data_IF_167775903067
#
_entry.id   IF_167775903067
#
_cell.length_a   1.000
_cell.length_b   1.000
_cell.length_c   1.000
_cell.angle_alpha   90.00
_cell.angle_beta   90.00
_cell.angle_gamma   90.00
#
_symmetry.space_group_name_H-M   'P 1'
#
loop_
_entity.id
_entity.type
_entity.pdbx_description
1 polymer ?
#
# COMPACT_ATOMS: atom_id res chain seq x y z
N UNK A 1 17.25 7.19 -5.96
CA UNK A 1 16.65 6.05 -6.08
C UNK A 1 15.29 6.34 -6.51
N UNK A 2 14.90 5.40 -7.29
CA UNK A 2 13.73 5.35 -8.42
C UNK A 2 12.83 4.38 -7.47
N UNK A 3 11.71 4.90 -7.02
CA UNK A 3 10.45 4.01 -6.42
C UNK A 3 9.06 4.14 -7.28
N UNK A 4 8.50 3.31 -7.72
CA UNK A 4 7.62 2.70 -8.52
C UNK A 4 6.65 2.44 -7.25
N UNK A 5 5.51 3.47 -7.72
CA UNK A 5 3.84 2.96 -7.14
C UNK A 5 3.54 2.25 -8.11
N UNK A 6 2.84 0.63 -8.34
CA UNK A 6 2.52 0.22 -9.13
C UNK A 6 0.90 0.30 -8.89
N UNK A 7 0.09 0.50 -9.40
CA UNK A 7 -1.23 0.79 -8.92
C UNK A 7 -1.30 1.95 -7.93
N UNK A 8 -2.41 3.01 -8.70
CA UNK A 8 -2.53 4.26 -7.51
C UNK A 8 -3.87 4.61 -7.76
N UNK A 9 -4.75 3.64 -7.28
CA UNK A 9 -5.66 4.23 -6.08
C UNK A 9 -5.65 4.40 -4.85
N UNK A 10 -7.38 3.79 -4.08
CA UNK A 10 -6.54 5.11 -2.77
C UNK A 10 -5.39 4.18 -1.95
N UNK A 11 -5.05 3.21 -2.00
CA UNK A 11 -3.79 2.37 -1.54
C UNK A 11 -2.30 2.70 -2.20
N UNK A 12 -2.36 3.10 -3.08
CA UNK A 12 -1.81 3.45 -4.00
C UNK A 12 -1.20 4.71 -3.38
N UNK A 13 -2.05 6.04 -3.53
CA UNK A 13 -2.42 7.49 -3.06
C UNK A 13 -1.84 7.87 -1.33
N UNK A 14 -2.48 6.93 -0.69
CA UNK A 14 -2.24 6.77 0.87
C UNK A 14 -0.29 6.38 1.19
N UNK A 15 -0.02 5.35 0.39
CA UNK A 15 1.43 5.00 0.21
C UNK A 15 2.35 5.89 0.21
N UNK A 16 2.13 6.73 -0.97
CA UNK A 16 2.19 8.09 -1.75
C UNK A 16 2.53 8.89 -0.86
N UNK A 17 1.67 9.08 0.04
CA UNK A 17 1.32 10.47 0.98
C UNK A 17 2.24 10.29 2.21
N UNK A 18 2.14 9.21 2.38
CA UNK A 18 3.43 8.17 3.46
C UNK A 18 4.52 8.35 3.07
N UNK A 19 5.35 7.83 2.12
CA UNK A 19 6.64 7.90 1.52
C UNK A 19 6.74 8.98 1.25
N UNK A 20 6.67 9.86 1.30
CA UNK A 20 6.90 11.35 0.91
C UNK A 20 6.84 11.99 2.42
N UNK A 21 6.73 11.68 3.24
CA UNK A 21 6.77 12.27 4.98
C UNK A 21 8.27 11.52 5.40
N UNK A 22 8.98 9.79 5.02
CA UNK A 22 9.68 9.39 5.64
C UNK A 22 10.84 10.06 5.19
N UNK A 23 11.95 10.27 6.33
CA UNK A 23 13.12 10.61 6.00
C UNK A 23 14.00 9.68 4.81
N UNK A 24 14.32 8.40 4.37
CA UNK A 24 14.93 7.67 4.28
C UNK A 24 14.34 7.85 2.92
N UNK A 25 12.98 8.59 2.29
CA UNK A 25 12.33 8.63 0.66
C UNK A 25 12.38 10.43 0.58
N UNK A 26 13.19 11.17 1.76
CA UNK A 26 13.45 12.32 0.61
C UNK A 26 13.54 12.88 -0.55
N UNK A 27 15.01 12.05 -0.91
CA UNK A 27 15.37 12.11 -2.12
C UNK A 27 14.86 11.34 -3.22
N UNK A 28 14.30 10.66 -3.04
CA UNK A 28 13.39 9.73 -4.18
C UNK A 28 12.86 10.44 -4.94
N UNK A 29 12.98 9.88 -6.13
CA UNK A 29 12.24 9.75 -7.70
C UNK A 29 11.19 8.96 -7.28
N UNK A 30 10.00 9.37 -7.69
CA UNK A 30 8.28 8.77 -7.66
C UNK A 30 8.08 9.07 -8.93
N UNK A 31 7.37 7.30 -9.04
CA UNK A 31 6.91 7.28 -10.72
C UNK A 31 5.75 6.38 -10.24
N UNK A 32 4.59 6.43 -10.76
CA UNK A 32 3.43 5.85 -10.58
C UNK A 32 3.35 4.63 -11.66
N UNK A 33 3.08 4.16 -11.97
CA UNK A 33 2.38 3.05 -12.83
C UNK A 33 1.28 2.53 -12.52
N UNK A 34 0.75 2.55 -13.79
CA UNK A 34 -0.93 2.50 -14.09
C UNK A 34 -1.30 1.94 -15.21
N UNK A 35 -2.39 1.17 -15.34
CA UNK A 35 -2.91 1.29 -17.15
C UNK A 35 -4.20 2.44 -17.52
N UNK A 36 -4.59 2.58 -16.03
CA UNK A 36 -5.73 3.69 -16.71
C UNK A 36 -5.04 5.29 -16.95
N UNK A 37 -5.01 5.58 -17.87
CA UNK A 37 -4.52 7.11 -18.06
C UNK A 37 -5.27 8.20 -17.96
N UNK A 38 -6.37 8.15 -17.21
CA UNK A 38 -7.34 9.27 -16.14
C UNK A 38 -6.52 9.04 -15.54
N UNK A 39 -6.15 8.85 -14.29
CA UNK A 39 -5.50 8.97 -13.23
C UNK A 39 -5.28 10.52 -12.84
N UNK A 40 -5.89 11.12 -11.75
CA UNK A 40 -5.29 12.42 -11.10
C UNK A 40 -3.82 12.37 -10.65
N UNK A 41 -2.84 12.56 -11.05
CA UNK A 41 -1.46 12.17 -11.13
C UNK A 41 -0.92 13.72 -9.92
N UNK A 42 0.01 13.79 -8.78
CA UNK A 42 -0.03 14.36 -8.16
C UNK A 42 1.28 15.28 -8.39
N UNK A 43 1.83 16.53 -8.16
CA UNK A 43 2.83 17.21 -8.67
C UNK A 43 3.75 16.69 -8.13
N UNK A 44 4.89 16.47 -8.48
CA UNK A 44 6.14 15.87 -8.50
C UNK A 44 6.78 14.34 -8.33
N UNK A 45 5.70 13.82 -9.03
CA UNK A 45 5.66 12.35 -9.13
C UNK A 45 5.92 12.37 -11.05
N UNK A 46 6.35 11.32 -11.48
CA UNK A 46 6.69 11.09 -13.14
C UNK A 46 5.46 9.94 -13.38
N UNK A 47 4.23 10.01 -13.74
CA UNK A 47 3.52 8.93 -14.69
C UNK A 47 3.77 8.60 -15.72
N UNK A 48 3.90 6.62 -15.72
CA UNK A 48 3.88 6.05 -16.61
C UNK A 48 2.73 5.44 -16.91
N UNK A 49 1.81 5.85 -17.71
CA UNK A 49 0.18 5.32 -17.37
C UNK A 49 0.39 4.23 -18.96
N UNK A 50 -0.96 4.07 -18.65
CA UNK A 50 -1.30 2.94 -20.28
C UNK A 50 -1.23 1.67 -20.80
N UNK A 51 -0.98 1.44 -21.66
CA UNK A 51 -0.67 -0.60 -22.10
C UNK A 51 0.53 -0.60 -21.72
N UNK A 52 1.83 0.17 -21.51
CA UNK A 52 3.27 0.51 -22.01
C UNK A 52 3.83 0.18 -20.20
N UNK A 53 2.82 0.76 -18.87
CA UNK A 53 3.42 1.14 -17.92
C UNK A 53 4.47 0.44 -17.27
N UNK A 54 4.60 -1.34 -17.46
CA UNK A 54 5.13 -1.99 -17.48
C UNK A 54 6.77 -2.12 -17.89
N UNK A 55 6.88 -1.71 -18.78
CA UNK A 55 7.67 -2.03 -19.97
C UNK A 55 9.23 -1.54 -19.35
N UNK A 56 9.45 -1.02 -18.88
CA UNK A 56 10.88 -0.27 -17.93
C UNK A 56 10.72 -0.76 -16.50
N UNK A 57 9.98 -1.76 -15.93
CA UNK A 57 9.99 -2.52 -14.49
C UNK A 57 10.74 -2.12 -14.00
N UNK A 58 11.72 -2.29 -14.51
CA UNK A 58 13.52 -3.09 -14.10
C UNK A 58 14.36 -2.07 -13.83
N UNK A 59 14.19 -0.58 -13.93
CA UNK A 59 14.84 0.52 -13.97
C UNK A 59 14.50 0.74 -12.93
N UNK A 60 13.41 0.21 -11.93
CA UNK A 60 13.13 0.93 -10.67
C UNK A 60 13.91 0.19 -9.32
N UNK A 61 14.31 1.49 -8.48
CA UNK A 61 15.07 0.38 -6.99
C UNK A 61 14.07 -0.68 -6.45
N UNK A 62 12.82 -0.08 -6.03
CA UNK A 62 12.03 -0.57 -5.70
C UNK A 62 10.32 -0.39 -5.69
N UNK A 63 9.72 -1.77 -6.19
CA UNK A 63 8.82 -1.43 -6.68
C UNK A 63 7.41 -2.00 -5.30
N UNK A 64 6.47 -0.78 -5.03
CA UNK A 64 5.41 -1.32 -4.22
C UNK A 64 4.07 -1.21 -5.08
N UNK A 65 3.84 -2.67 -5.05
CA UNK A 65 2.88 -3.19 -5.86
C UNK A 65 1.39 -3.01 -4.67
N UNK A 66 0.31 -2.42 -5.56
CA UNK A 66 -0.93 -2.50 -5.16
C UNK A 66 -1.61 -4.33 -5.28
N UNK A 67 -2.48 -4.55 -4.33
CA UNK A 67 -3.03 -5.51 -3.96
C UNK A 67 -3.96 -6.01 -5.59
N UNK A 68 -4.58 -5.10 -6.35
CA UNK A 68 -5.11 -4.99 -7.59
C UNK A 68 -4.41 -5.09 -8.88
N UNK A 69 -3.46 -5.13 -9.06
CA UNK A 69 -2.18 -5.44 -9.92
C UNK A 69 -1.62 -7.08 -10.11
N UNK A 70 -1.87 -7.94 -10.77
CA UNK A 70 -1.53 -8.83 -10.62
C UNK A 70 -0.08 -9.42 -10.39
N UNK A 71 0.41 -10.51 -9.47
CA UNK A 71 1.94 -10.50 -9.43
C UNK A 71 2.69 -10.98 -10.20
N UNK A 72 1.90 -12.25 -11.06
CA UNK A 72 2.91 -12.69 -12.05
C UNK A 72 3.04 -11.96 -13.32
N UNK A 73 2.78 -10.18 -13.40
CA UNK A 73 3.15 -9.39 -14.62
C UNK A 73 4.39 -8.57 -14.14
N UNK A 74 4.97 -8.91 -12.70
CA UNK A 74 5.96 -8.19 -12.29
C UNK A 74 7.03 -9.18 -11.25
N UNK A 75 6.53 -10.58 -11.41
CA UNK A 75 7.32 -11.40 -10.68
C UNK A 75 8.65 -11.55 -11.08
N UNK A 76 9.34 -11.21 -11.49
CA UNK A 76 10.77 -11.21 -12.18
C UNK A 76 11.49 -9.87 -11.70
N UNK A 77 10.69 -9.00 -11.04
CA UNK A 77 11.37 -7.91 -10.13
C UNK A 77 12.11 -8.61 -9.05
N UNK A 78 13.33 -8.13 -8.49
CA UNK A 78 13.53 -8.39 -7.27
C UNK A 78 13.37 -8.02 -6.05
N UNK A 79 13.70 -6.44 -6.54
CA UNK A 79 12.90 -5.41 -5.10
C UNK A 79 11.50 -5.49 -5.15
N UNK A 80 10.49 -6.16 -5.17
CA UNK A 80 9.28 -6.01 -5.30
C UNK A 80 8.57 -5.73 -3.79
N UNK A 81 7.85 -5.01 -3.41
CA UNK A 81 7.16 -5.08 -2.29
C UNK A 81 5.64 -4.64 -2.10
N UNK A 82 5.03 -4.82 -1.05
CA UNK A 82 4.03 -3.76 -0.99
C UNK A 82 2.89 -3.07 0.29
N UNK A 83 2.12 -2.06 0.00
CA UNK A 83 2.12 -1.68 1.50
C UNK A 83 1.61 -2.41 2.71
N UNK A 84 0.91 -3.70 2.40
CA UNK A 84 0.70 -4.39 3.35
C UNK A 84 2.40 -4.70 3.88
N UNK A 85 2.92 -5.28 3.65
CA UNK A 85 4.39 -5.49 3.64
C UNK A 85 4.98 -4.48 4.35
N UNK A 86 5.22 -3.16 4.32
CA UNK A 86 5.61 -1.95 4.51
C UNK A 86 4.95 -1.60 6.04
N UNK A 87 3.69 -1.85 5.96
CA UNK A 87 2.48 -1.85 7.45
C UNK A 87 3.39 -2.94 8.43
N UNK A 88 3.00 -4.14 8.16
CA UNK A 88 3.82 -5.03 8.95
C UNK A 88 5.40 -4.71 9.62
N UNK A 89 6.36 -4.18 8.33
CA UNK A 89 7.33 -4.07 8.90
C UNK A 89 7.36 -2.86 9.99
N UNK A 90 6.72 -1.49 9.91
CA UNK A 90 6.84 -0.29 10.73
C UNK A 90 5.26 -0.74 11.49
N UNK A 91 4.39 -1.59 11.62
CA UNK A 91 3.79 -1.37 12.95
C UNK A 91 3.98 -1.49 14.16
N UNK A 92 4.11 -0.82 15.76
CA UNK A 92 4.92 -1.28 16.51
C UNK A 92 3.65 -2.36 17.65
N UNK A 93 2.36 -2.28 16.85
CA UNK A 93 1.33 -3.19 17.77
C UNK A 93 1.44 -4.04 17.31
N UNK A 94 0.55 -5.26 18.09
CA UNK A 94 0.10 -6.41 17.98
C UNK A 94 -0.87 -6.82 16.47
N UNK A 95 -0.61 -8.08 15.40
CA UNK A 95 -1.06 -7.46 14.19
C UNK A 95 -2.49 -8.87 14.22
N UNK A 96 -3.27 -8.82 14.29
CA UNK A 96 -4.32 -9.95 14.08
C UNK A 96 -4.83 -10.14 12.50
N UNK A 97 -4.04 -10.96 11.72
CA UNK A 97 -4.81 -10.68 10.30
C UNK A 97 -5.94 -11.58 9.74
N UNK A 98 -6.58 -11.35 9.34
CA UNK A 98 -8.36 -11.85 8.41
C UNK A 98 -8.32 -11.82 7.33
N UNK A 99 -8.46 -13.36 6.79
CA UNK A 99 -8.35 -13.31 5.34
C UNK A 99 -9.87 -14.82 4.99
N UNK A 100 -10.09 -14.81 4.15
CA UNK A 100 -11.15 -15.57 3.63
C UNK A 100 -12.00 -15.03 2.39
N UNK A 101 -12.66 -15.81 1.79
CA UNK A 101 -13.62 -15.53 1.11
C UNK A 101 -14.98 -14.57 1.12
N UNK A 102 -15.41 -15.34 2.46
CA UNK A 102 -17.02 -14.40 2.71
C UNK A 102 -16.32 -14.18 4.37
N UNK A 103 -17.21 -13.44 5.17
CA UNK A 103 -17.04 -12.91 6.25
C UNK A 103 -16.08 -12.58 6.73
N UNK A 104 -14.92 -11.68 6.46
CA UNK A 104 -13.81 -11.59 6.69
C UNK A 104 -13.95 -9.84 7.55
N UNK A 105 -15.45 -8.98 6.50
CA UNK A 105 -15.45 -7.69 7.04
C UNK A 105 -15.90 -7.76 9.00
N UNK A 106 -17.23 -8.70 9.12
CA UNK A 106 -17.93 -9.28 10.19
C UNK A 106 -16.77 -9.36 11.05
N UNK A 107 -16.19 -10.45 11.09
CA UNK A 107 -15.26 -10.99 11.56
C UNK A 107 -14.03 -10.10 12.03
N UNK A 108 -13.61 -9.29 11.55
CA UNK A 108 -12.68 -8.28 11.45
C UNK A 108 -13.40 -7.49 12.62
N UNK A 109 -14.71 -7.24 12.61
CA UNK A 109 -14.90 -6.37 13.38
C UNK A 109 -15.54 -6.67 14.42
N UNK A 110 -15.70 -7.60 14.23
CA UNK A 110 -16.63 -8.17 15.93
C UNK A 110 -15.41 -8.82 16.67
N UNK A 111 -14.50 -8.96 16.20
CA UNK A 111 -12.64 -8.74 17.25
C UNK A 111 -12.48 -7.73 17.50
N UNK A 112 -12.48 -6.97 16.68
CA UNK A 112 -12.70 -5.60 17.11
C UNK A 112 -13.31 -5.07 17.87
N UNK A 113 -14.37 -5.48 18.29
CA UNK A 113 -15.32 -4.77 19.47
C UNK A 113 -15.10 -5.37 20.33
N UNK A 114 -15.14 -6.99 20.76
CA UNK A 114 -14.67 -7.41 21.72
C UNK A 114 -13.63 -6.43 22.29
N UNK A 115 -12.17 -6.65 21.37
CA UNK A 115 -11.28 -5.64 22.27
C UNK A 115 -11.30 -4.50 22.92
N UNK A 116 -12.25 -3.59 21.81
CA UNK A 116 -12.75 -2.24 22.37
C UNK A 116 -13.51 -2.67 23.86
N UNK A 117 -14.22 -3.39 23.91
CA UNK A 117 -14.95 -3.91 25.32
C UNK A 117 -14.39 -4.24 26.40
N UNK A 118 -12.82 -5.02 26.02
CA UNK A 118 -12.17 -5.09 26.93
C UNK A 118 -11.76 -3.93 27.49
N UNK A 119 -11.65 -2.91 27.01
CA UNK A 119 -10.21 -1.55 27.37
C UNK A 119 -9.43 -1.63 26.46
N UNK A 120 -9.08 -2.57 25.48
CA UNK A 120 -7.90 -2.72 24.50
C UNK A 120 -7.79 -1.24 23.47
N UNK A 121 -6.69 -0.71 23.80
CA UNK A 121 -6.28 0.06 22.18
C UNK A 121 -6.00 -0.87 20.74
N UNK A 122 -7.49 -0.98 20.49
CA UNK A 122 -7.56 -1.76 19.19
C UNK A 122 -7.76 -0.82 18.12
N UNK A 123 -7.06 -1.16 17.01
CA UNK A 123 -7.32 0.11 15.65
C UNK A 123 -7.78 -1.02 14.34
N UNK A 124 -9.25 -1.31 14.21
CA UNK A 124 -9.39 -2.09 12.65
C UNK A 124 -8.84 -0.75 11.46
N UNK A 125 -7.80 -2.14 10.58
CA UNK A 125 -7.52 -1.58 9.19
C UNK A 125 -7.45 -2.36 8.30
N UNK A 126 -7.15 -1.98 6.88
CA UNK A 126 -6.88 -2.68 6.16
C UNK A 126 -8.07 -2.40 5.11
N UNK A 127 -8.32 -3.68 4.37
CA UNK A 127 -10.07 -3.81 2.82
C UNK A 127 -10.97 -3.09 3.64
N UNK A 128 -11.09 -2.66 5.16
CA UNK A 128 -12.64 -1.83 5.70
C UNK A 128 -11.74 -1.27 5.90
N UNK A 129 -13.18 0.12 5.66
CA UNK A 129 -12.48 1.55 6.23
C UNK A 129 -11.27 2.14 5.46
N UNK A 130 -10.23 2.33 6.64
CA UNK A 130 -9.31 3.08 5.67
C UNK A 130 -7.75 2.57 5.15
N UNK A 131 -7.43 2.71 4.47
CA UNK A 131 -5.56 2.00 4.21
C UNK A 131 -4.69 1.92 5.86
N UNK A 132 -3.99 0.46 5.68
CA UNK A 132 -3.49 0.48 6.77
C UNK A 132 -2.31 1.28 7.29
N UNK A 133 -1.41 1.38 5.96
CA UNK A 133 -0.75 2.55 6.31
C UNK A 133 -1.06 4.12 6.13
N UNK A 134 -2.22 4.55 6.15
CA UNK A 134 -2.46 6.16 7.11
C UNK A 134 -2.80 5.47 8.59
N UNK A 135 -2.89 4.53 9.64
CA UNK A 135 -3.13 4.39 10.74
C UNK A 135 -1.99 4.19 11.34
N UNK A 136 -0.60 4.09 10.44
CA UNK A 136 0.70 4.40 11.47
C UNK A 136 1.27 5.08 12.27
N UNK A 137 0.50 6.45 11.63
CA UNK A 137 0.76 7.78 12.71
C UNK A 137 -0.20 7.56 14.11
N UNK A 138 -0.88 6.68 14.28
CA UNK A 138 -1.70 6.96 15.47
C UNK A 138 -1.44 5.66 16.38
N UNK A 139 -0.39 4.81 15.78
CA UNK A 139 -0.25 3.55 16.64
C UNK A 139 1.14 3.54 17.63
#
# INVERSE_FOLDING_TARGET
MKIAILGFSREGQSLYKFLKKQPSYKKAEFFILDQDTKLKIPKGVTPVLGKKYLNNIKEYDQVFRSPGVPYHLVKKHKNITSPTELFFKLCPAKIIGITGTKGKGTTATLIYKILKCCKKDAYLVGNIGKPAIDSLAKL
#
